data_IF_265683521592
#
_entry.id   IF_265683521592
#
_cell.length_a   1.000
_cell.length_b   1.000
_cell.length_c   1.000
_cell.angle_alpha   90.00
_cell.angle_beta   90.00
_cell.angle_gamma   90.00
#
_symmetry.space_group_name_H-M   'P 1'
#
loop_
_entity.id
_entity.type
_entity.pdbx_description
1 polymer ?
#
# COMPACT_ATOMS: atom_id res chain seq x y z
N UNK A 1 25.82 -9.87 -27.62
CA UNK A 1 24.66 -9.33 -25.30
C UNK A 1 24.56 -8.05 -25.71
N UNK A 2 23.07 -8.06 -25.90
CA UNK A 2 22.30 -7.00 -25.88
C UNK A 2 21.86 -6.64 -24.70
N UNK A 3 22.41 -5.25 -24.40
CA UNK A 3 21.84 -4.77 -23.07
C UNK A 3 20.28 -4.77 -23.25
N UNK A 4 19.36 -5.42 -22.34
CA UNK A 4 17.91 -4.82 -22.08
C UNK A 4 18.37 -4.11 -21.65
N UNK A 5 17.75 -2.75 -21.67
CA UNK A 5 17.75 -1.68 -20.99
C UNK A 5 16.51 -1.82 -19.85
N UNK A 6 16.62 -2.16 -18.93
CA UNK A 6 15.16 -1.97 -17.79
C UNK A 6 14.84 -0.75 -17.82
N UNK A 7 14.18 -0.47 -18.22
CA UNK A 7 13.12 0.60 -18.52
C UNK A 7 12.18 0.63 -17.58
N UNK A 8 12.49 0.23 -16.30
CA UNK A 8 12.29 0.25 -14.61
C UNK A 8 11.80 1.64 -14.66
N UNK A 9 10.60 1.81 -14.40
CA UNK A 9 9.74 3.36 -13.84
C UNK A 9 10.71 4.39 -13.88
N UNK A 10 10.38 4.98 -14.74
CA UNK A 10 10.91 6.66 -14.51
C UNK A 10 10.00 6.95 -13.73
N UNK A 11 10.43 7.30 -12.61
CA UNK A 11 9.42 8.30 -11.71
C UNK A 11 9.29 9.48 -12.10
N UNK A 12 8.38 10.21 -12.77
CA UNK A 12 7.98 11.57 -13.70
C UNK A 12 8.22 12.25 -12.16
N UNK A 13 9.34 13.59 -12.64
CA UNK A 13 9.92 14.07 -12.15
C UNK A 13 8.34 15.61 -11.35
N UNK A 14 7.15 15.19 -11.78
CA UNK A 14 6.16 16.14 -11.15
C UNK A 14 4.82 15.03 -11.35
N UNK A 15 4.78 15.48 -9.53
CA UNK A 15 3.52 14.80 -9.45
C UNK A 15 2.60 15.18 -9.26
N UNK A 16 1.33 14.33 -9.73
CA UNK A 16 0.00 14.66 -10.43
C UNK A 16 -1.24 14.47 -9.04
N UNK A 17 -2.63 15.00 -8.76
CA UNK A 17 -3.40 14.58 -8.09
C UNK A 17 -3.68 12.92 -8.43
N UNK A 18 -3.36 12.67 -9.60
CA UNK A 18 -3.78 11.44 -10.77
C UNK A 18 -2.71 10.53 -9.68
N UNK A 19 -1.55 10.52 -9.37
CA UNK A 19 -0.67 9.72 -9.11
C UNK A 19 -0.94 9.15 -7.30
N UNK A 20 -2.03 9.78 -7.00
CA UNK A 20 -2.76 9.35 -5.42
C UNK A 20 -3.90 8.37 -6.01
N UNK A 21 -4.09 7.93 -6.85
CA UNK A 21 -5.34 7.49 -7.39
C UNK A 21 -5.09 6.43 -8.09
N UNK A 22 -6.29 5.43 -7.91
CA UNK A 22 -6.19 4.26 -8.69
C UNK A 22 -5.58 4.24 -10.06
N UNK A 23 -5.12 2.97 -10.32
CA UNK A 23 -3.93 3.13 -11.54
C UNK A 23 -4.53 1.71 -11.69
N UNK A 24 -5.67 1.55 -13.03
CA UNK A 24 -5.96 0.51 -13.23
C UNK A 24 -5.85 -0.10 -14.22
N UNK A 25 -4.29 0.18 -15.32
CA UNK A 25 -3.35 -0.14 -16.15
C UNK A 25 -2.38 -1.07 -15.36
N UNK A 26 -1.82 -0.87 -13.93
CA UNK A 26 -0.75 -1.36 -13.43
C UNK A 26 -1.19 -3.11 -12.90
N UNK A 27 -0.23 -3.76 -13.28
CA UNK A 27 0.07 -5.33 -12.81
C UNK A 27 -0.58 -5.30 -11.47
N UNK A 28 0.12 -4.80 -10.74
CA UNK A 28 -0.45 -4.38 -9.34
C UNK A 28 -0.09 -3.30 -8.85
N UNK A 29 -0.94 -2.83 -7.79
CA UNK A 29 -1.34 -1.54 -7.37
C UNK A 29 -1.26 -1.69 -6.11
N UNK A 30 -0.07 -1.22 -5.30
CA UNK A 30 0.26 -1.11 -3.59
C UNK A 30 0.25 0.06 -3.03
N UNK A 31 -0.20 -0.09 -1.57
CA UNK A 31 -0.32 1.08 -0.97
C UNK A 31 0.35 0.57 0.61
N UNK A 32 1.14 1.56 1.06
CA UNK A 32 1.33 1.29 2.54
C UNK A 32 1.70 2.64 3.45
N UNK A 33 1.04 2.33 4.46
CA UNK A 33 1.44 3.30 5.54
C UNK A 33 1.63 3.11 6.54
N UNK A 34 2.94 3.52 6.99
CA UNK A 34 3.10 3.52 8.33
C UNK A 34 3.19 4.47 9.16
N UNK A 35 3.76 4.58 11.08
CA UNK A 35 3.96 5.44 11.38
C UNK A 35 4.40 4.83 12.98
N UNK A 36 4.94 5.72 14.24
CA UNK A 36 5.33 5.61 15.10
C UNK A 36 4.94 6.32 16.34
N UNK A 37 4.79 6.34 17.65
CA UNK A 37 4.40 7.30 18.47
C UNK A 37 6.14 8.49 18.85
N UNK A 38 5.89 9.32 19.23
CA UNK A 38 7.13 9.73 19.22
C UNK A 38 8.34 9.27 20.05
N UNK A 39 7.37 8.51 21.38
CA UNK A 39 8.54 7.64 21.82
C UNK A 39 9.45 6.36 21.44
N UNK A 40 9.32 5.82 19.95
CA UNK A 40 9.09 4.60 19.42
C UNK A 40 8.29 3.15 20.18
N UNK A 41 7.86 3.59 21.02
CA UNK A 41 6.82 2.49 21.95
C UNK A 41 5.67 1.79 21.37
N UNK A 42 5.30 2.50 19.99
CA UNK A 42 4.62 1.91 19.57
C UNK A 42 4.13 2.64 18.06
N UNK A 43 4.24 1.45 16.82
CA UNK A 43 3.83 1.46 15.89
C UNK A 43 2.75 0.89 15.38
N UNK A 44 2.48 1.50 13.70
CA UNK A 44 1.37 0.43 13.24
C UNK A 44 1.67 0.83 11.59
N UNK A 45 1.23 -0.29 10.66
CA UNK A 45 0.98 -0.45 9.75
C UNK A 45 -0.20 -0.80 9.14
N UNK A 46 -0.47 0.01 7.99
CA UNK A 46 -1.33 -0.72 6.55
C UNK A 46 -0.65 -0.99 5.43
N UNK A 47 -0.96 -1.58 4.65
CA UNK A 47 -1.02 -2.22 3.32
C UNK A 47 -1.83 -2.90 2.75
N UNK A 48 -2.00 -2.80 2.07
CA UNK A 48 -3.43 -3.16 0.45
C UNK A 48 -2.67 -3.22 -0.69
N UNK A 49 -2.74 -4.29 -1.46
CA UNK A 49 -2.55 -4.90 -2.59
C UNK A 49 -3.13 -5.00 -3.64
N UNK A 50 -3.72 -4.82 -4.33
CA UNK A 50 -4.65 -4.68 -5.32
C UNK A 50 -4.04 -5.58 -7.10
N UNK A 51 -4.53 -6.76 -6.90
CA UNK A 51 -4.12 -7.67 -8.30
C UNK A 51 -5.49 -7.72 -9.23
N UNK A 52 -5.14 -7.32 -10.25
CA UNK A 52 -7.01 -7.55 -10.89
C UNK A 52 -7.72 -7.34 -10.75
N UNK A 53 -8.59 -8.16 -9.68
CA UNK A 53 -10.05 -7.72 -9.32
C UNK A 53 -9.87 -8.91 -7.85
N UNK A 54 -8.52 -8.66 -7.35
CA UNK A 54 -8.47 -9.33 -6.30
C UNK A 54 -7.47 -8.72 -4.96
N UNK A 55 -7.62 -8.55 -3.95
CA UNK A 55 -7.07 -7.55 -2.89
C UNK A 55 -6.62 -8.66 -1.62
N UNK A 56 -5.40 -8.11 -1.23
CA UNK A 56 -4.83 -8.42 0.18
C UNK A 56 -4.59 -7.17 0.93
N UNK A 57 -4.69 -7.37 2.01
CA UNK A 57 -4.76 -6.32 3.24
C UNK A 57 -3.99 -7.12 4.27
N UNK A 58 -3.33 -6.05 4.60
CA UNK A 58 -2.74 -6.03 6.26
C UNK A 58 -2.58 -5.34 7.22
N UNK A 59 -2.78 -5.13 8.26
CA UNK A 59 -2.60 -4.06 9.32
C UNK A 59 -1.81 -4.71 10.76
N UNK A 60 -1.11 -4.05 11.11
CA UNK A 60 -0.73 -4.16 12.72
C UNK A 60 -0.79 -3.33 13.14
N UNK A 61 -0.39 -3.61 14.72
CA UNK A 61 0.00 -2.64 15.74
C UNK A 61 0.40 -3.40 16.59
N UNK A 62 2.37 -2.46 16.19
CA UNK A 62 3.11 -3.54 17.52
C UNK A 62 3.52 -2.25 18.76
N UNK A 63 3.65 -3.17 19.74
CA UNK A 63 3.70 -2.24 21.13
C UNK A 63 5.12 -2.77 21.84
N UNK A 64 5.97 -2.51 22.65
CA UNK A 64 7.01 -2.62 23.05
C UNK A 64 6.91 -3.44 24.07
N UNK A 65 6.64 -4.88 24.22
CA UNK A 65 6.70 -5.86 25.38
C UNK A 65 4.92 -6.12 25.51
N UNK A 66 4.66 -5.81 24.27
CA UNK A 66 3.41 -6.64 24.19
C UNK A 66 3.09 -7.37 23.25
N UNK A 67 1.82 -8.41 23.01
CA UNK A 67 2.03 -8.88 21.61
C UNK A 67 1.27 -8.21 20.70
N UNK A 68 1.61 -8.76 19.78
CA UNK A 68 1.73 -8.39 18.36
C UNK A 68 -0.02 -8.21 17.77
N UNK A 69 -0.63 -7.40 17.53
CA UNK A 69 -2.07 -7.20 16.58
C UNK A 69 -1.61 -6.90 15.41
N UNK A 70 -2.35 -8.24 14.59
CA UNK A 70 -2.17 -8.44 13.06
C UNK A 70 -3.71 -8.94 13.07
N UNK A 71 -3.66 -7.74 11.71
CA UNK A 71 -5.26 -8.35 11.22
C UNK A 71 -4.70 -8.49 9.54
N UNK A 72 -5.36 -9.43 8.93
CA UNK A 72 -5.26 -9.80 7.59
C UNK A 72 -6.37 -10.87 6.58
N UNK A 73 -6.35 -10.11 5.72
CA UNK A 73 -7.44 -10.74 4.54
C UNK A 73 -6.87 -10.92 3.36
N UNK A 74 -6.61 -12.15 3.14
CA UNK A 74 -6.02 -12.16 1.60
C UNK A 74 -6.48 -13.42 0.96
N UNK A 75 -6.53 -12.76 -0.71
CA UNK A 75 -7.08 -13.49 -1.44
C UNK A 75 -8.88 -12.96 -2.07
N UNK A 76 -8.49 -12.02 -1.54
CA UNK A 76 -10.15 -11.38 -1.20
C UNK A 76 -10.79 -10.60 -2.89
N UNK A 77 -12.32 -11.17 -2.53
CA UNK A 77 -12.92 -10.61 -4.22
C UNK A 77 -13.68 -9.60 -4.11
N UNK A 78 -14.17 -8.28 -4.93
CA UNK A 78 -15.23 -7.72 -5.55
C UNK A 78 -14.55 -6.68 -4.59
N UNK A 79 -14.08 -5.59 -4.98
CA UNK A 79 -13.29 -4.56 -4.50
C UNK A 79 -14.37 -3.24 -4.04
N UNK A 80 -14.18 -3.62 -2.49
CA UNK A 80 -15.43 -2.55 -2.23
C UNK A 80 -14.74 -1.26 -2.26
N UNK A 81 -15.25 -0.08 -3.10
CA UNK A 81 -15.57 1.35 -3.32
C UNK A 81 -15.28 1.61 -1.38
N UNK A 82 -13.47 1.72 -1.02
CA UNK A 82 -13.44 1.91 -0.15
C UNK A 82 -12.14 2.64 0.21
N UNK A 83 -11.37 2.52 -0.54
CA UNK A 83 -10.15 3.69 -0.76
C UNK A 83 -10.57 5.07 -1.58
N UNK A 84 -10.82 6.15 -0.27
CA UNK A 84 -11.10 7.40 -0.54
C UNK A 84 -10.27 8.23 -0.24
N UNK A 85 -9.68 8.53 -0.84
CA UNK A 85 -8.53 9.87 -0.36
C UNK A 85 -9.57 11.12 -0.06
N UNK A 86 -9.83 11.36 1.56
CA UNK A 86 -10.83 12.35 1.62
C UNK A 86 -10.08 13.61 1.12
N UNK A 87 -11.05 14.49 1.08
CA UNK A 87 -10.13 16.05 0.87
C UNK A 87 -10.07 16.90 2.41
N UNK A 88 -9.19 17.48 2.69
CA UNK A 88 -8.83 18.09 3.80
C UNK A 88 -9.74 18.63 4.56
#
# INVERSE_FOLDING_TARGET
>A
MTEHADESARVPAVWRPSDEGRHPGASVEAWWFWGWDAAASAGLYVGLEITGQRFDYWAGLVRAGEPYLHIVELDGTGLRAGLEIKPP
#
